data_IF_204583464679
#
_entry.id   IF_204583464679
#
_cell.length_a   1.000
_cell.length_b   1.000
_cell.length_c   1.000
_cell.angle_alpha   90.00
_cell.angle_beta   90.00
_cell.angle_gamma   90.00
#
_symmetry.space_group_name_H-M   'P 1'
#
loop_
_entity.id
_entity.type
_entity.pdbx_description
1 polymer ?
#
# COMPACT_ATOMS: atom_id res chain seq x y z
N UNK A 1 4.28 -70.19 1.22
CA UNK A 1 4.04 -69.37 0.02
C UNK A 1 2.73 -68.47 0.60
N UNK A 2 3.62 -66.88 1.28
CA UNK A 2 2.77 -66.10 2.13
C UNK A 2 1.95 -65.10 1.41
N UNK A 3 1.05 -65.03 0.92
CA UNK A 3 0.07 -63.90 0.84
C UNK A 3 0.88 -62.34 1.40
N UNK A 4 1.13 -61.55 0.54
CA UNK A 4 1.66 -60.05 1.04
C UNK A 4 0.26 -58.95 0.45
N UNK A 5 -0.55 -58.78 1.49
CA UNK A 5 -1.79 -58.17 1.31
C UNK A 5 -1.42 -56.33 0.39
N UNK A 6 -2.31 -56.14 -0.59
CA UNK A 6 -2.20 -55.00 -0.49
C UNK A 6 -2.70 -53.71 0.36
N UNK A 7 -2.43 -52.71 0.17
CA UNK A 7 -3.44 -51.55 0.51
C UNK A 7 -2.10 -50.02 1.05
N UNK A 8 -1.96 -49.63 -0.30
CA UNK A 8 -1.53 -48.39 -0.58
C UNK A 8 -2.53 -46.94 0.09
N UNK A 9 -2.20 -46.38 0.98
CA UNK A 9 -2.74 -45.13 1.40
C UNK A 9 -3.23 -44.15 0.35
N UNK A 10 -4.62 -44.37 0.39
CA UNK A 10 -4.84 -42.94 -0.46
C UNK A 10 -4.40 -41.58 0.51
N UNK A 11 -3.66 -40.85 -0.79
CA UNK A 11 -3.16 -39.52 -0.14
C UNK A 11 -4.56 -38.67 -1.07
N UNK A 12 -5.55 -38.15 0.15
CA UNK A 12 -6.41 -37.28 0.03
C UNK A 12 -5.65 -36.06 0.18
N UNK A 13 -5.12 -35.07 -1.04
CA UNK A 13 -4.21 -33.76 -0.74
C UNK A 13 -5.51 -33.31 -1.01
N UNK A 14 -5.92 -32.95 0.52
CA UNK A 14 -6.56 -31.61 0.84
C UNK A 14 -6.49 -30.24 0.20
N UNK A 15 -6.79 -30.36 -1.37
CA UNK A 15 -7.00 -29.14 -1.78
C UNK A 15 -7.60 -28.04 -0.55
N UNK A 16 -6.55 -27.27 0.47
CA UNK A 16 -7.50 -26.69 0.98
C UNK A 16 -7.49 -25.23 -0.02
N UNK A 17 -9.03 -25.20 0.13
CA UNK A 17 -9.85 -23.91 -0.79
C UNK A 17 -8.98 -22.53 -0.67
N UNK A 18 -8.50 -22.31 -0.97
CA UNK A 18 -8.00 -20.70 -0.73
C UNK A 18 -9.30 -20.02 -1.12
N UNK A 19 -9.58 -19.32 0.19
CA UNK A 19 -11.21 -18.73 0.23
C UNK A 19 -11.04 -17.72 -1.04
N UNK A 20 -12.17 -17.09 -1.78
CA UNK A 20 -11.93 -16.19 -1.96
C UNK A 20 -11.58 -14.79 -1.43
N UNK A 21 -10.27 -14.41 -1.36
CA UNK A 21 -10.43 -13.26 -0.88
C UNK A 21 -11.08 -11.94 -1.72
N UNK A 22 -11.67 -11.53 -0.31
CA UNK A 22 -12.75 -10.45 -0.60
C UNK A 22 -12.32 -9.24 -1.40
N UNK A 23 -12.39 -8.87 -2.40
CA UNK A 23 -12.00 -7.70 -3.27
C UNK A 23 -12.58 -6.47 -3.37
N UNK A 24 -12.59 -5.22 -2.90
CA UNK A 24 -13.57 -4.39 -2.92
C UNK A 24 -12.85 -3.34 -3.94
N UNK A 25 -13.48 -2.64 -5.06
CA UNK A 25 -12.88 -1.47 -5.45
C UNK A 25 -13.60 -0.33 -5.52
N UNK A 26 -12.75 0.60 -5.61
CA UNK A 26 -13.14 1.84 -4.57
C UNK A 26 -13.06 3.13 -6.54
N UNK A 27 -14.01 4.00 -6.44
CA UNK A 27 -14.12 4.69 -7.90
C UNK A 27 -13.30 6.04 -7.09
N UNK A 28 -12.24 6.92 -8.25
CA UNK A 28 -11.97 7.87 -7.49
C UNK A 28 -12.52 8.73 -7.76
N UNK A 29 -12.59 9.89 -7.76
CA UNK A 29 -12.80 11.60 -7.77
C UNK A 29 -14.15 11.51 -9.21
N UNK A 30 -15.04 10.55 -9.21
CA UNK A 30 -16.16 10.43 -9.79
C UNK A 30 -16.13 9.73 -11.30
N UNK A 31 -14.49 9.03 -10.87
CA UNK A 31 -14.34 8.29 -11.96
C UNK A 31 -13.22 8.66 -12.90
N UNK A 32 -11.95 8.71 -12.54
CA UNK A 32 -10.84 9.78 -13.30
C UNK A 32 -10.12 8.65 -12.31
N UNK A 33 -10.11 7.84 -11.47
CA UNK A 33 -9.35 6.51 -11.78
C UNK A 33 -10.30 5.19 -10.44
N UNK A 34 -9.59 4.06 -10.10
CA UNK A 34 -10.36 3.00 -9.52
C UNK A 34 -9.02 2.35 -8.90
N UNK A 35 -8.98 2.22 -7.47
CA UNK A 35 -8.03 1.34 -6.92
C UNK A 35 -8.88 0.23 -6.49
N UNK A 36 -8.36 -1.19 -6.80
CA UNK A 36 -9.28 -2.38 -6.07
C UNK A 36 -8.63 -3.34 -4.78
N UNK A 37 -8.50 -3.44 -4.02
CA UNK A 37 -8.18 -3.93 -2.91
C UNK A 37 -8.58 -5.17 -2.13
N UNK A 38 -7.39 -5.64 -2.05
CA UNK A 38 -7.74 -7.10 -1.85
C UNK A 38 -7.07 -7.39 -0.48
N UNK A 39 -7.87 -7.52 1.00
CA UNK A 39 -9.00 -8.26 1.22
C UNK A 39 -9.97 -7.37 1.58
N UNK A 40 -9.61 -6.44 1.95
CA UNK A 40 -10.40 -5.01 1.58
C UNK A 40 -9.98 -3.75 2.16
N UNK A 41 -10.14 -2.84 2.01
CA UNK A 41 -9.90 -1.48 1.93
C UNK A 41 -11.20 -0.02 1.79
N UNK A 42 -11.12 0.79 2.82
CA UNK A 42 -12.30 1.60 2.73
C UNK A 42 -11.61 3.00 2.48
N UNK A 43 -11.83 3.82 1.77
CA UNK A 43 -11.74 5.17 1.03
C UNK A 43 -12.37 6.34 1.80
N UNK A 44 -12.14 7.56 2.00
CA UNK A 44 -12.23 8.13 2.42
C UNK A 44 -13.36 9.75 1.56
N UNK A 45 -14.04 9.61 1.96
CA UNK A 45 -15.31 10.18 1.29
C UNK A 45 -15.92 11.68 2.33
N UNK A 46 -16.26 12.86 1.73
CA UNK A 46 -16.61 13.95 2.40
C UNK A 46 -15.44 14.65 3.03
N UNK A 47 -16.06 15.38 4.00
CA UNK A 47 -14.74 16.52 4.96
C UNK A 47 -14.33 17.26 3.98
N UNK A 48 -13.40 18.02 4.74
CA UNK A 48 -12.48 19.28 4.27
C UNK A 48 -11.22 19.40 4.89
N UNK A 49 -10.36 19.69 3.69
CA UNK A 49 -8.95 19.59 3.99
C UNK A 49 -8.48 21.60 4.11
N UNK A 50 -8.23 22.59 4.40
CA UNK A 50 -7.17 23.45 4.29
C UNK A 50 -6.16 23.38 4.94
N UNK A 51 -5.06 23.96 3.96
CA UNK A 51 -3.69 23.76 4.52
C UNK A 51 -2.90 24.61 3.91
N UNK A 52 -2.00 25.45 4.65
CA UNK A 52 -0.97 26.02 4.70
C UNK A 52 -0.14 25.89 4.39
N UNK A 53 0.88 26.36 3.37
CA UNK A 53 2.25 26.24 2.92
C UNK A 53 3.38 25.51 4.04
N UNK A 54 2.50 25.77 5.79
CA UNK A 54 3.55 25.05 6.72
C UNK A 54 2.90 24.32 7.10
N UNK A 55 2.42 23.06 6.37
CA UNK A 55 2.09 21.75 6.73
C UNK A 55 0.65 21.74 7.73
N UNK A 56 0.44 22.80 8.23
CA UNK A 56 -0.98 22.91 9.18
C UNK A 56 -2.13 22.28 8.32
N UNK A 57 -2.53 21.34 8.54
CA UNK A 57 -4.18 20.94 7.83
C UNK A 57 -4.98 21.49 8.75
N UNK A 58 -6.14 22.14 8.83
CA UNK A 58 -7.20 22.29 9.30
C UNK A 58 -8.69 22.00 8.37
N UNK A 59 -9.68 21.68 8.82
CA UNK A 59 -10.76 20.71 8.47
C UNK A 59 -12.17 20.11 8.72
N UNK A 60 -12.74 19.78 8.27
CA UNK A 60 -13.75 18.94 9.05
C UNK A 60 -13.53 17.05 8.20
N UNK A 61 -14.03 16.37 9.46
CA UNK A 61 -13.69 15.04 9.25
C UNK A 61 -14.74 14.63 8.20
N UNK A 62 -14.23 13.42 7.55
CA UNK A 62 -14.39 12.86 6.28
C UNK A 62 -15.66 11.47 6.92
N UNK A 63 -16.33 10.86 5.98
CA UNK A 63 -16.60 9.57 6.09
C UNK A 63 -16.15 8.15 5.23
N UNK A 64 -15.81 7.12 6.04
CA UNK A 64 -15.56 6.31 5.05
C UNK A 64 -16.60 5.53 4.38
N UNK A 65 -16.03 4.82 3.40
CA UNK A 65 -17.09 4.37 2.19
C UNK A 65 -16.35 2.79 1.39
N UNK A 66 -16.63 1.59 1.09
CA UNK A 66 -16.33 0.87 0.36
C UNK A 66 -16.06 0.44 -1.44
N UNK A 67 -16.49 1.93 -1.47
CA UNK A 67 -17.29 2.07 -2.73
C UNK A 67 -16.55 3.06 -4.16
N UNK A 68 -16.57 4.16 -2.59
CA UNK A 68 -15.81 5.50 -3.71
C UNK A 68 -14.88 6.13 -2.53
N UNK A 69 -13.93 6.77 -3.31
CA UNK A 69 -12.59 8.02 -2.26
C UNK A 69 -12.89 9.35 -3.08
N UNK A 70 -12.75 10.37 -2.04
CA UNK A 70 -12.63 11.77 -2.44
C UNK A 70 -11.22 12.00 -2.67
N UNK A 71 -10.56 12.81 -3.36
CA UNK A 71 -9.73 13.47 -3.64
C UNK A 71 -9.58 14.84 -3.13
N UNK A 72 -8.28 15.16 -2.24
CA UNK A 72 -7.96 16.22 -1.88
C UNK A 72 -6.87 16.67 -2.19
N UNK A 73 -6.52 18.34 -2.11
CA UNK A 73 -5.71 19.08 -2.50
C UNK A 73 -4.99 19.84 -1.65
N UNK A 74 -4.00 19.85 -1.21
CA UNK A 74 -3.16 20.46 -0.57
C UNK A 74 -1.71 20.44 -0.80
N UNK A 75 -0.67 21.71 -0.05
CA UNK A 75 0.42 21.69 -0.64
C UNK A 75 1.33 22.26 0.72
N UNK A 76 2.58 21.68 0.59
CA UNK A 76 3.43 20.47 0.18
C UNK A 76 2.58 18.82 0.46
N UNK A 77 3.01 18.24 -0.67
CA UNK A 77 2.30 16.97 -0.13
C UNK A 77 3.71 15.98 0.10
N UNK A 78 3.91 16.26 1.22
CA UNK A 78 5.11 15.51 1.92
C UNK A 78 4.29 14.54 2.84
N UNK A 79 5.32 13.66 3.55
CA UNK A 79 4.58 12.77 4.86
C UNK A 79 4.44 13.26 5.90
N UNK A 80 4.78 14.30 6.27
CA UNK A 80 4.08 14.61 7.35
C UNK A 80 2.91 15.94 7.05
N UNK A 81 2.40 15.83 5.80
CA UNK A 81 1.43 17.12 5.70
C UNK A 81 0.52 15.88 5.45
N UNK A 82 1.07 15.10 4.66
CA UNK A 82 -0.40 13.92 4.46
C UNK A 82 -0.86 13.41 5.67
N UNK A 83 -0.16 13.12 6.59
CA UNK A 83 -0.20 12.81 7.84
C UNK A 83 -0.88 13.85 8.50
N UNK A 84 -1.03 15.22 8.47
CA UNK A 84 -1.71 16.35 8.99
C UNK A 84 -3.17 15.90 8.46
N UNK A 85 -3.06 16.13 7.47
CA UNK A 85 -4.43 15.94 6.78
C UNK A 85 -5.16 14.48 6.94
N UNK A 86 -4.66 13.36 7.06
CA UNK A 86 -4.90 12.65 7.69
C UNK A 86 -6.01 12.23 8.73
N UNK A 87 -5.13 13.22 10.03
CA UNK A 87 -5.30 13.03 10.71
C UNK A 87 -6.73 14.13 11.11
N UNK A 88 -6.52 15.11 10.16
CA UNK A 88 -7.86 15.78 10.17
C UNK A 88 -9.33 15.28 9.86
N UNK A 89 -8.67 14.37 8.06
CA UNK A 89 -10.15 13.72 7.71
C UNK A 89 -10.45 12.31 8.47
N UNK A 90 -9.45 11.73 9.19
CA UNK A 90 -9.88 10.44 9.94
C UNK A 90 -9.78 10.33 11.11
N UNK A 91 -9.43 11.97 11.92
CA UNK A 91 -9.14 11.90 13.78
C UNK A 91 -8.38 10.73 14.15
N UNK A 92 -7.39 10.68 13.27
CA UNK A 92 -5.77 10.05 13.80
C UNK A 92 -5.34 11.10 14.00
N UNK A 93 -3.60 10.22 14.66
CA UNK A 93 -2.46 11.07 15.33
C UNK A 93 -1.54 10.47 14.54
N UNK A 94 -1.08 10.72 13.42
CA UNK A 94 0.04 10.25 13.05
C UNK A 94 1.01 11.78 13.15
N UNK A 95 2.83 11.54 13.00
CA UNK A 95 3.59 12.27 12.77
C UNK A 95 3.99 12.33 11.60
N UNK A 96 4.38 11.61 11.32
CA UNK A 96 4.82 10.80 9.25
C UNK A 96 4.43 9.60 8.79
N UNK A 97 4.73 9.56 7.93
CA UNK A 97 4.35 8.15 7.07
C UNK A 97 5.59 7.44 6.49
N UNK A 98 5.68 6.29 6.12
CA UNK A 98 6.90 6.10 5.03
C UNK A 98 6.54 6.12 3.22
N UNK A 99 7.04 6.82 2.77
CA UNK A 99 6.56 7.06 1.32
C UNK A 99 7.79 6.27 0.13
N UNK A 100 6.78 5.83 -0.89
CA UNK A 100 7.22 5.34 -1.78
C UNK A 100 7.00 5.64 -3.08
N UNK A 101 8.12 6.29 -3.73
CA UNK A 101 7.67 6.81 -5.05
C UNK A 101 7.49 5.88 -6.24
N UNK A 102 6.68 6.24 -7.16
CA UNK A 102 6.65 5.48 -8.32
C UNK A 102 6.64 5.86 -9.43
N UNK A 103 7.23 7.59 -9.51
CA UNK A 103 7.26 7.73 -11.17
C UNK A 103 6.42 8.05 -11.89
N UNK A 104 5.19 8.37 -11.44
CA UNK A 104 4.02 8.49 -12.04
C UNK A 104 3.74 7.75 -13.36
N UNK A 105 2.93 6.80 -12.92
CA UNK A 105 2.91 5.42 -13.69
C UNK A 105 1.21 5.94 -14.08
N UNK A 106 0.42 4.70 -14.50
CA UNK A 106 -1.09 4.86 -15.55
C UNK A 106 -1.84 3.54 -14.30
N UNK A 107 -0.68 2.21 -13.69
CA UNK A 107 -1.50 1.46 -12.91
C UNK A 107 0.09 0.87 -12.35
N UNK A 108 -0.21 0.65 -10.97
CA UNK A 108 0.90 -0.03 -9.94
C UNK A 108 -0.37 -0.91 -9.11
N UNK A 109 0.78 -1.89 -8.47
CA UNK A 109 0.42 -2.87 -7.84
C UNK A 109 1.42 -2.76 -6.53
N UNK A 110 0.64 -3.07 -5.62
CA UNK A 110 1.42 -3.11 -4.34
C UNK A 110 1.03 -3.79 -3.26
N UNK A 111 1.98 -4.29 -2.18
CA UNK A 111 1.69 -4.75 -1.15
C UNK A 111 1.65 -4.04 0.42
N UNK A 112 0.73 -3.85 1.28
CA UNK A 112 1.14 -3.31 2.55
C UNK A 112 0.23 -3.71 3.62
N UNK A 113 0.96 -3.90 4.80
CA UNK A 113 0.27 -3.86 5.75
C UNK A 113 -0.47 -3.30 6.81
N UNK A 114 0.09 -1.65 6.38
CA UNK A 114 -0.17 -0.43 7.18
C UNK A 114 -1.40 -0.39 7.12
N UNK A 115 -1.91 0.55 8.56
CA UNK A 115 -2.86 0.59 8.65
C UNK A 115 -3.88 1.51 7.95
N UNK A 116 -3.10 2.78 7.86
CA UNK A 116 -3.60 3.59 6.84
C UNK A 116 -2.51 3.59 5.76
N UNK A 117 -3.32 4.41 4.22
CA UNK A 117 -2.42 4.90 3.39
C UNK A 117 -3.09 5.84 2.36
N UNK A 118 -1.71 6.75 2.38
CA UNK A 118 -1.95 8.06 1.01
C UNK A 118 -1.38 7.86 -0.28
N UNK A 119 -2.30 8.19 -1.06
CA UNK A 119 -2.02 7.71 -2.71
C UNK A 119 -1.64 9.15 -3.44
N UNK A 120 -0.81 9.31 -3.92
CA UNK A 120 -0.37 11.15 -4.76
C UNK A 120 -1.00 10.25 -5.85
N UNK A 121 -1.90 11.10 -6.50
CA UNK A 121 -2.65 11.66 -7.94
C UNK A 121 -2.48 12.24 -8.54
N UNK A 122 -1.64 12.63 -9.70
CA UNK A 122 -1.33 14.19 -10.38
C UNK A 122 -1.35 15.13 -8.85
N UNK A 123 -1.68 16.03 -9.03
CA UNK A 123 -1.84 16.92 -8.02
C UNK A 123 -3.14 16.97 -6.73
N UNK A 124 -3.28 16.07 -6.86
CA UNK A 124 -4.31 15.34 -5.71
C UNK A 124 -4.21 14.11 -5.11
N UNK A 125 -4.42 14.20 -3.53
CA UNK A 125 -3.91 12.78 -2.99
C UNK A 125 -5.44 12.54 -2.26
N UNK A 126 -5.83 11.16 -2.32
CA UNK A 126 -6.48 10.08 -1.77
C UNK A 126 -6.02 9.37 -0.51
N UNK A 127 -6.68 9.08 0.52
CA UNK A 127 -6.83 8.80 1.57
C UNK A 127 -7.40 7.05 1.86
N UNK A 128 -6.78 6.27 1.96
CA UNK A 128 -7.08 4.67 2.21
C UNK A 128 -6.98 3.96 3.92
N UNK A 129 -8.06 3.20 4.56
CA UNK A 129 -7.99 2.39 5.46
C UNK A 129 -7.61 1.38 5.08
N UNK A 130 -6.37 0.51 5.17
CA UNK A 130 -7.09 -1.10 5.07
C UNK A 130 -7.81 -1.31 6.80
N UNK A 131 -8.69 -2.08 6.27
CA UNK A 131 -9.68 -2.94 6.66
C UNK A 131 -9.13 -3.86 7.49
N UNK A 132 -8.61 -4.77 6.63
CA UNK A 132 -7.73 -6.48 6.98
C UNK A 132 -6.98 -5.95 8.15
N UNK A 133 -6.18 -4.74 8.62
CA UNK A 133 -4.97 -4.67 9.25
C UNK A 133 -5.14 -5.51 10.65
N UNK A 134 -3.79 -6.39 11.02
CA UNK A 134 -2.82 -6.44 10.07
C UNK A 134 -2.31 -7.33 8.81
N UNK A 135 -2.95 -7.88 8.78
CA UNK A 135 -3.08 -8.28 6.92
C UNK A 135 -2.69 -7.88 5.94
N UNK A 136 -2.26 -8.53 5.22
CA UNK A 136 -1.44 -7.99 3.92
C UNK A 136 -2.10 -7.70 3.18
N UNK A 137 -2.82 -6.06 2.61
CA UNK A 137 -3.36 -5.63 1.47
C UNK A 137 -2.86 -5.51 0.68
N UNK A 138 -3.40 -6.04 -0.33
CA UNK A 138 -2.67 -5.70 -2.51
C UNK A 138 -4.07 -4.77 -2.38
N UNK A 139 -2.92 -3.64 -2.79
CA UNK A 139 -3.50 -2.36 -3.93
C UNK A 139 -3.09 -2.75 -5.43
N UNK A 140 -4.07 -2.48 -6.05
CA UNK A 140 -4.26 -2.12 -7.15
C UNK A 140 -4.67 -1.01 -8.30
N UNK A 141 -3.92 0.17 -8.43
CA UNK A 141 -4.43 1.23 -8.75
C UNK A 141 -4.77 1.19 -10.32
N UNK A 142 -5.70 2.16 -10.79
CA UNK A 142 -5.79 2.08 -12.38
C UNK A 142 -6.16 2.97 -12.69
N UNK A 143 -5.58 4.13 -13.68
CA UNK A 143 -5.69 5.20 -14.31
C UNK A 143 -7.03 5.36 -15.21
N UNK A 144 -8.02 5.55 -15.19
CA UNK A 144 -9.24 5.48 -16.17
C UNK A 144 -8.81 5.99 -17.62
N UNK A 145 -8.90 5.25 -18.86
CA UNK A 145 -8.91 4.86 -20.34
C UNK A 145 -9.37 6.25 -21.21
N UNK A 146 -8.19 7.14 -21.75
CA UNK A 146 -9.12 8.06 -22.82
C UNK A 146 -9.42 9.69 -21.61
N UNK A 147 -8.79 9.44 -20.15
CA UNK A 147 -8.57 10.95 -19.81
C UNK A 147 -7.04 11.17 -20.04
N UNK A 148 -6.84 11.86 -21.13
CA UNK A 148 -5.50 12.56 -21.68
C UNK A 148 -5.31 13.40 -20.96
N UNK A 149 -3.91 13.43 -20.03
CA UNK A 149 -3.03 14.63 -19.07
C UNK A 149 -2.73 14.39 -18.10
N UNK A 150 -2.10 15.25 -17.60
CA UNK A 150 -1.47 14.86 -15.98
C UNK A 150 -2.11 14.66 -15.13
N UNK A 151 -3.26 14.56 -14.87
CA UNK A 151 -4.57 15.03 -13.43
C UNK A 151 -4.52 13.66 -12.93
N UNK A 152 -4.27 12.60 -12.91
CA UNK A 152 -4.37 11.23 -12.63
C UNK A 152 -3.03 10.14 -12.72
N UNK A 153 -1.90 10.39 -13.01
CA UNK A 153 -0.65 9.81 -12.65
C UNK A 153 -0.79 9.64 -11.27
N UNK A 154 -0.31 8.35 -10.85
CA UNK A 154 0.23 7.79 -9.38
C UNK A 154 1.46 8.00 -9.74
N UNK A 155 1.92 8.89 -8.55
CA UNK A 155 3.26 9.59 -8.07
C UNK A 155 3.77 8.59 -6.58
N UNK A 156 3.24 8.83 -5.77
CA UNK A 156 3.96 8.12 -4.87
C UNK A 156 2.58 7.50 -4.17
N UNK A 157 2.96 6.19 -2.71
CA UNK A 157 2.04 6.50 -1.69
C UNK A 157 2.59 6.59 -0.40
N UNK A 158 2.20 7.10 0.69
CA UNK A 158 2.92 7.19 2.06
C UNK A 158 1.71 5.94 2.96
N UNK A 159 2.69 5.47 3.55
CA UNK A 159 2.26 4.05 4.58
C UNK A 159 2.23 4.58 6.09
N UNK A 160 1.01 4.44 6.90
CA UNK A 160 0.72 5.24 8.07
C UNK A 160 0.30 3.70 9.04
N UNK A 161 0.40 4.01 10.12
CA UNK A 161 0.86 3.14 11.42
C UNK A 161 0.98 1.46 10.95
N UNK A 162 2.50 2.04 10.52
CA UNK A 162 2.94 0.47 10.30
C UNK A 162 4.25 0.10 11.17
N UNK A 163 4.20 -0.61 12.32
CA UNK A 163 5.11 -1.43 13.15
C UNK A 163 5.56 -2.43 12.03
N UNK A 164 6.99 -2.26 11.19
CA UNK A 164 6.76 -3.15 10.17
C UNK A 164 7.43 -4.74 10.26
N UNK A 165 7.38 -5.46 9.18
CA UNK A 165 8.02 -6.14 8.64
C UNK A 165 8.53 -5.90 7.57
N UNK A 166 10.06 -5.74 7.05
CA UNK A 166 10.20 -5.28 6.41
C UNK A 166 10.53 -6.63 5.33
N UNK A 167 9.81 -6.99 3.98
CA UNK A 167 10.64 -7.98 3.63
C UNK A 167 11.61 -7.60 2.32
N UNK A 168 12.34 -8.10 3.27
CA UNK A 168 13.60 -8.82 2.59
C UNK A 168 14.98 -7.55 2.01
N UNK A 169 15.09 -6.84 2.00
CA UNK A 169 16.04 -5.67 2.28
C UNK A 169 17.10 -5.56 2.70
N UNK A 170 17.35 -6.38 3.96
CA UNK A 170 18.20 -6.38 5.22
C UNK A 170 19.33 -7.09 5.12
N UNK A 171 18.55 -8.37 4.11
CA UNK A 171 18.98 -9.62 4.18
C UNK A 171 20.26 -9.50 2.69
N UNK A 172 19.40 -8.76 1.98
CA UNK A 172 20.82 -7.99 0.59
C UNK A 172 21.64 -7.36 1.12
N UNK A 173 21.36 -6.62 2.56
CA UNK A 173 22.64 -5.75 2.63
C UNK A 173 23.73 -7.06 3.38
N UNK A 174 23.21 -7.92 4.25
CA UNK A 174 23.79 -8.63 5.13
C UNK A 174 25.33 -9.63 4.06
N UNK A 175 24.25 -10.14 3.01
CA UNK A 175 24.86 -10.99 1.94
C UNK A 175 26.01 -10.28 1.40
N UNK A 176 25.94 -8.94 1.11
CA UNK A 176 26.94 -8.00 0.43
C UNK A 176 28.32 -7.89 1.36
N UNK A 177 28.35 -7.34 2.71
CA UNK A 177 29.08 -7.65 3.18
C UNK A 177 30.00 -8.76 4.04
N UNK A 178 29.16 -9.62 3.82
CA UNK A 178 29.97 -10.99 4.22
C UNK A 178 30.90 -11.59 2.60
N UNK A 179 30.26 -11.32 1.80
CA UNK A 179 30.96 -11.67 0.59
C UNK A 179 32.24 -10.97 0.02
N UNK A 180 32.18 -9.73 0.64
CA UNK A 180 33.65 -8.61 0.27
C UNK A 180 34.47 -9.17 1.68
N UNK A 181 34.44 -9.64 2.91
CA UNK A 181 35.20 -9.66 3.65
C UNK A 181 36.09 -11.45 3.75
N UNK A 182 35.25 -12.34 2.75
CA UNK A 182 36.24 -13.35 2.21
C UNK A 182 37.28 -13.23 1.05
N UNK A 183 36.66 -12.01 0.13
CA UNK A 183 37.69 -11.80 -0.95
C UNK A 183 39.03 -11.11 -0.67
N UNK A 184 38.93 -10.63 0.38
CA UNK A 184 40.03 -9.67 1.03
C UNK A 184 41.03 -10.92 1.51
N UNK A 185 40.97 -11.86 2.05
CA UNK A 185 41.72 -12.64 2.93
C UNK A 185 42.97 -13.71 1.87
N UNK A 186 42.14 -13.27 0.18
CA UNK A 186 43.18 -14.26 -0.32
C UNK A 186 44.05 -13.54 -0.67
N UNK A 187 44.73 -12.09 -0.78
CA UNK A 187 45.29 -11.25 -0.69
C UNK A 187 46.98 -11.52 -0.33
N UNK A 188 46.86 -11.93 1.11
CA UNK A 188 48.11 -12.01 1.74
C UNK A 188 48.53 -13.22 2.17
N UNK A 189 48.39 -14.60 0.92
CA UNK A 189 49.21 -15.56 1.01
C UNK A 189 49.74 -15.74 -0.42
N UNK A 190 50.66 -15.09 -0.55
CA UNK A 190 52.19 -15.02 -1.65
C UNK A 190 53.46 -14.42 -0.96
#
# INVERSE_FOLDING_TARGET
MSLVRTIGVAAAALLAMAAPAFANTLIIGGGVASVTCTPSCNGIIGGSITSSSQGTATGSAGSLSSSAADIYTFNPSDPATEAAALNVLAGTNFTTGVQTDAGGVNTLTFNTVASWISLKIGNSTLFLQNTSSPVTLVITYLKAAGRAGAGAGFSHYTEFGNEVPIPGAIWLMGAGLAGLGAAGRRKKAQ
#
